data_IF_979712409895
#
_entry.id   IF_979712409895
#
_cell.length_a   1.000
_cell.length_b   1.000
_cell.length_c   1.000
_cell.angle_alpha   90.00
_cell.angle_beta   90.00
_cell.angle_gamma   90.00
#
_symmetry.space_group_name_H-M   'P 1'
#
loop_
_entity.id
_entity.type
_entity.pdbx_description
1 polymer ?
#
# COMPACT_ATOMS: atom_id res chain seq x y z
N UNK A 1 -5.83 -9.72 23.74
CA UNK A 1 -4.65 -10.27 23.55
C UNK A 1 -4.86 -9.08 22.19
N UNK A 2 -3.04 -8.16 22.10
CA UNK A 2 -2.96 -7.17 20.90
C UNK A 2 -2.44 -7.51 20.14
N UNK A 3 -2.89 -7.21 18.92
CA UNK A 3 -2.71 -7.39 17.74
C UNK A 3 -1.41 -6.16 17.29
N UNK A 4 -0.12 -6.81 17.56
CA UNK A 4 1.05 -5.33 16.93
C UNK A 4 1.20 -5.92 15.28
N UNK A 5 1.11 -4.92 14.70
CA UNK A 5 0.59 -4.24 13.04
C UNK A 5 1.75 -4.03 12.84
N UNK A 6 2.95 -4.38 13.12
CA UNK A 6 4.39 -3.24 12.24
C UNK A 6 4.74 -3.66 11.39
N UNK A 7 4.04 -3.06 9.95
CA UNK A 7 4.04 -2.88 9.08
C UNK A 7 5.70 -2.08 8.91
N UNK A 8 6.70 -3.04 8.22
CA UNK A 8 7.94 -2.16 7.60
C UNK A 8 8.25 -1.31 7.14
N UNK A 9 8.75 -0.30 7.54
CA UNK A 9 9.29 0.92 6.97
C UNK A 9 9.42 0.65 5.39
N UNK A 10 10.27 -0.57 4.54
CA UNK A 10 10.05 -0.88 3.48
C UNK A 10 8.48 -0.88 2.77
N UNK A 11 7.63 -1.64 3.62
CA UNK A 11 6.35 -1.89 3.03
C UNK A 11 5.68 -0.77 3.13
N UNK A 12 5.70 0.13 3.86
CA UNK A 12 4.76 1.49 3.69
C UNK A 12 5.33 2.48 2.39
N UNK A 13 7.28 2.23 2.32
CA UNK A 13 7.49 3.33 1.19
C UNK A 13 6.68 2.16 -0.33
N UNK A 14 7.01 1.25 -0.72
CA UNK A 14 6.83 0.35 -1.71
C UNK A 14 4.66 0.76 -1.91
N UNK A 15 4.23 0.79 -0.70
CA UNK A 15 2.81 1.16 -0.60
C UNK A 15 3.21 3.13 -1.06
N UNK A 16 3.92 3.75 -1.08
CA UNK A 16 3.92 5.01 -1.38
C UNK A 16 4.33 5.28 -2.58
N UNK A 17 5.49 4.35 -2.91
CA UNK A 17 6.09 4.18 -4.20
C UNK A 17 4.61 4.39 -5.86
N UNK A 18 3.79 3.57 -4.88
CA UNK A 18 2.64 3.32 -6.05
C UNK A 18 2.03 4.30 -6.32
N UNK A 19 1.71 5.62 -5.71
CA UNK A 19 0.87 6.53 -5.48
C UNK A 19 1.70 8.14 -5.93
N UNK A 20 3.36 7.91 -6.16
CA UNK A 20 3.69 8.77 -6.66
C UNK A 20 4.09 8.99 -8.43
N UNK A 21 3.43 8.63 -9.05
CA UNK A 21 3.64 8.28 -10.41
C UNK A 21 3.02 9.43 -11.03
N UNK A 22 2.61 10.44 -10.67
CA UNK A 22 2.27 11.54 -11.19
C UNK A 22 2.68 13.30 -10.65
N UNK A 23 2.91 12.94 -9.07
CA UNK A 23 3.82 13.80 -8.71
C UNK A 23 5.12 14.78 -8.68
N UNK A 24 5.94 13.59 -9.39
CA UNK A 24 7.44 13.93 -9.79
C UNK A 24 7.55 13.79 -11.42
N UNK A 25 8.63 14.42 -11.50
CA UNK A 25 9.39 15.19 -11.21
C UNK A 25 9.56 16.48 -9.99
N UNK A 26 10.19 16.60 -8.71
CA UNK A 26 9.81 17.39 -7.59
C UNK A 26 10.59 18.71 -7.59
N UNK A 27 11.10 19.64 -7.43
CA UNK A 27 11.66 20.68 -8.01
C UNK A 27 11.47 21.10 -6.70
N UNK A 28 12.80 21.87 -5.49
CA UNK A 28 12.71 22.92 -4.67
C UNK A 28 12.71 24.09 -5.49
N UNK A 29 11.49 24.84 -4.88
CA UNK A 29 11.28 26.46 -5.39
C UNK A 29 13.03 27.37 -4.97
N UNK A 30 13.56 26.93 -3.57
CA UNK A 30 14.55 27.94 -3.60
C UNK A 30 15.95 27.83 -4.10
N UNK A 31 16.08 26.16 -4.56
CA UNK A 31 17.56 25.68 -5.10
C UNK A 31 17.82 25.42 -6.25
N UNK A 32 16.46 25.14 -6.85
CA UNK A 32 15.78 24.71 -8.40
C UNK A 32 16.19 23.16 -8.32
N UNK A 33 16.62 21.82 -7.28
CA UNK A 33 17.43 20.98 -7.28
C UNK A 33 16.11 20.25 -7.85
N UNK A 34 16.18 19.36 -8.76
CA UNK A 34 14.95 18.37 -9.12
C UNK A 34 15.22 16.88 -8.60
N UNK A 35 14.22 16.11 -7.50
CA UNK A 35 13.99 14.90 -7.24
C UNK A 35 13.16 14.21 -8.49
N UNK A 36 13.82 12.73 -8.83
CA UNK A 36 12.75 12.21 -10.29
C UNK A 36 11.86 11.34 -9.44
N UNK A 37 12.31 10.95 -8.45
CA UNK A 37 10.85 10.17 -7.83
C UNK A 37 11.30 10.29 -6.01
N UNK A 38 10.44 9.63 -4.96
CA UNK A 38 10.26 9.81 -3.94
C UNK A 38 11.18 9.26 -3.19
N UNK A 39 11.85 8.29 -3.77
CA UNK A 39 13.51 7.24 -3.05
C UNK A 39 14.42 8.65 -2.93
N UNK A 40 14.68 9.06 -4.42
CA UNK A 40 15.58 9.87 -4.47
C UNK A 40 15.35 11.10 -3.18
N UNK A 41 14.06 11.59 -3.43
CA UNK A 41 13.77 12.32 -2.33
C UNK A 41 13.73 12.28 -0.64
N UNK A 42 13.45 11.22 -0.78
CA UNK A 42 13.86 10.73 0.63
C UNK A 42 15.54 10.27 0.85
N UNK A 43 16.08 10.15 -0.14
CA UNK A 43 17.79 10.12 0.12
C UNK A 43 18.53 11.46 0.00
N UNK A 44 17.98 12.22 -0.45
CA UNK A 44 18.96 13.40 -0.85
C UNK A 44 18.42 14.53 0.39
N UNK A 45 17.32 14.46 1.32
CA UNK A 45 16.87 15.56 2.19
C UNK A 45 16.69 14.67 3.41
N UNK A 46 16.32 15.53 4.25
CA UNK A 46 16.80 15.44 5.90
C UNK A 46 15.13 15.32 6.30
N UNK A 47 15.17 14.83 7.86
CA UNK A 47 13.94 15.16 8.41
C UNK A 47 14.48 16.64 9.56
N UNK A 48 12.76 17.25 9.62
CA UNK A 48 12.65 18.35 10.46
C UNK A 48 13.10 18.05 11.99
N UNK A 49 12.93 17.10 12.72
CA UNK A 49 12.95 16.28 13.62
C UNK A 49 13.16 15.02 13.70
N UNK A 50 13.49 14.73 15.52
CA UNK A 50 13.40 13.16 15.03
C UNK A 50 12.64 12.11 15.08
N UNK A 51 12.31 12.03 13.84
CA UNK A 51 10.96 11.16 13.06
C UNK A 51 11.32 10.84 11.80
N UNK A 52 10.16 9.99 11.67
CA UNK A 52 10.35 9.45 10.40
C UNK A 52 9.99 10.64 8.86
N UNK A 53 9.68 12.06 9.67
CA UNK A 53 8.90 12.78 8.57
C UNK A 53 7.83 12.48 7.89
N UNK A 54 6.61 11.88 8.66
CA UNK A 54 5.68 11.33 8.49
C UNK A 54 4.42 12.10 9.57
N UNK A 55 3.39 12.86 8.56
CA UNK A 55 2.88 13.23 9.26
C UNK A 55 0.70 12.65 8.85
N UNK A 56 0.44 12.14 9.71
CA UNK A 56 -1.31 11.64 9.50
C UNK A 56 -1.95 12.96 9.14
N UNK A 57 -2.38 13.14 7.58
CA UNK A 57 -3.23 13.98 7.41
C UNK A 57 -4.52 13.98 7.03
N UNK A 58 -6.28 14.51 6.74
CA UNK A 58 -7.13 14.34 6.03
C UNK A 58 -8.00 13.72 7.09
N UNK A 59 -9.40 14.12 7.02
CA UNK A 59 -10.79 14.10 7.65
C UNK A 59 -11.33 12.49 7.25
N UNK A 60 -11.11 12.64 5.94
CA UNK A 60 -12.04 11.69 5.41
C UNK A 60 -11.48 10.33 4.80
N UNK A 61 -10.54 10.51 4.41
CA UNK A 61 -9.78 9.68 3.58
C UNK A 61 -8.06 9.36 4.90
N UNK A 62 -8.03 8.26 4.57
CA UNK A 62 -6.51 7.97 5.11
C UNK A 62 -5.56 8.88 4.11
N UNK A 63 -4.72 9.98 4.67
CA UNK A 63 -3.75 10.79 3.97
C UNK A 63 -2.66 10.75 4.78
N UNK A 64 -1.32 11.02 4.31
CA UNK A 64 0.13 10.79 5.05
C UNK A 64 1.00 11.84 4.39
N UNK A 65 1.01 13.15 5.00
CA UNK A 65 2.19 13.74 4.00
C UNK A 65 3.34 13.89 4.91
N UNK A 66 4.29 14.06 3.80
CA UNK A 66 5.93 13.62 3.84
C UNK A 66 6.67 14.82 3.97
N UNK A 67 6.92 15.58 4.92
CA UNK A 67 7.63 16.75 5.53
C UNK A 67 9.26 16.36 5.27
N UNK A 68 10.06 16.91 4.36
CA UNK A 68 11.66 16.81 3.79
C UNK A 68 12.17 18.38 4.01
N UNK A 69 13.32 18.10 4.51
CA UNK A 69 14.23 19.50 4.34
C UNK A 69 15.22 19.69 3.19
N UNK A 70 15.10 19.98 2.38
CA UNK A 70 15.90 20.36 1.21
C UNK A 70 17.39 20.53 1.71
N UNK A 71 18.79 19.89 1.07
CA UNK A 71 19.65 20.32 1.26
C UNK A 71 20.49 22.03 0.92
N UNK A 72 19.27 22.90 1.11
CA UNK A 72 19.54 23.98 0.67
C UNK A 72 18.64 24.83 2.06
N UNK A 73 17.83 23.91 3.56
CA UNK A 73 17.06 24.33 4.11
C UNK A 73 15.53 24.50 4.06
N UNK A 74 15.04 24.28 2.69
CA UNK A 74 13.59 24.63 2.49
C UNK A 74 13.00 23.62 2.40
N UNK A 75 11.63 23.74 3.18
CA UNK A 75 10.97 22.78 3.67
C UNK A 75 9.70 22.00 2.14
N UNK A 76 10.11 20.68 2.04
CA UNK A 76 9.12 19.93 0.91
C UNK A 76 8.22 19.24 1.41
N UNK A 77 7.13 19.49 0.68
CA UNK A 77 6.29 18.50 1.52
C UNK A 77 5.16 18.02 0.67
N UNK A 78 5.06 16.69 0.59
CA UNK A 78 4.25 15.98 -0.33
C UNK A 78 3.20 15.12 0.33
N UNK A 79 1.79 15.15 -0.28
CA UNK A 79 0.72 14.26 0.45
C UNK A 79 0.56 12.80 -0.53
N UNK A 80 0.38 12.05 0.21
CA UNK A 80 -0.11 10.52 -0.26
C UNK A 80 -1.13 10.20 -0.03
N UNK A 81 -2.19 9.86 -0.92
CA UNK A 81 -3.78 9.15 -0.20
C UNK A 81 -3.77 7.21 -0.06
N UNK A 82 -4.77 7.11 0.60
CA UNK A 82 -4.70 5.17 0.45
C UNK A 82 -5.16 4.22 -0.89
N UNK A 83 -4.06 4.26 -1.12
CA UNK A 83 -4.68 3.35 -2.52
C UNK A 83 -5.22 2.14 -2.05
N UNK A 84 -6.47 2.16 -1.44
CA UNK A 84 -7.83 0.71 -1.65
C UNK A 84 -8.67 1.86 -1.66
N UNK A 85 -9.23 2.31 -3.36
CA UNK A 85 -10.62 2.59 -3.83
C UNK A 85 -11.47 2.64 -2.44
N UNK A 86 -11.75 3.87 -2.07
CA UNK A 86 -12.83 4.37 -1.09
C UNK A 86 -13.89 4.08 -0.99
N UNK A 87 -14.31 4.29 -2.48
CA UNK A 87 -15.60 3.80 -3.02
C UNK A 87 -16.35 2.85 -3.13
N UNK A 88 -17.33 2.37 -2.97
CA UNK A 88 -18.02 1.35 -2.69
C UNK A 88 -18.17 0.27 -3.46
N UNK A 89 -18.02 0.46 -4.56
CA UNK A 89 -17.06 -0.76 -5.47
C UNK A 89 -15.49 -1.46 -4.64
N UNK A 90 -14.98 -0.43 -4.06
CA UNK A 90 -13.85 -1.12 -3.29
C UNK A 90 -14.08 -1.80 -2.41
N UNK A 91 -15.04 -1.10 -1.44
CA UNK A 91 -15.40 -1.93 -0.27
C UNK A 91 -15.99 -3.29 -0.62
N UNK A 92 -17.18 -3.48 -1.51
CA UNK A 92 -17.48 -4.58 -2.19
C UNK A 92 -16.85 -5.70 -2.71
N UNK A 93 -15.49 -5.15 -3.31
CA UNK A 93 -14.41 -6.43 -3.75
C UNK A 93 -13.39 -6.96 -2.91
N UNK A 94 -13.14 -6.02 -1.80
CA UNK A 94 -12.65 -6.49 -0.40
C UNK A 94 -13.47 -7.45 0.46
N UNK A 95 -14.70 -7.00 0.57
CA UNK A 95 -16.35 -7.76 1.51
C UNK A 95 -16.43 -9.15 0.84
N UNK A 96 -16.07 -9.22 -0.53
CA UNK A 96 -15.93 -10.53 -1.65
C UNK A 96 -14.91 -11.34 -1.16
N UNK A 97 -13.71 -10.54 -1.24
CA UNK A 97 -12.12 -11.20 -1.39
C UNK A 97 -12.07 -11.75 0.38
N UNK A 98 -12.12 -11.26 1.65
CA UNK A 98 -12.89 -11.93 2.96
C UNK A 98 -13.41 -12.72 2.94
N UNK A 99 -15.11 -13.12 2.38
CA UNK A 99 -15.51 -14.25 2.53
C UNK A 99 -14.95 -15.03 1.89
N UNK A 100 -14.56 -15.00 0.60
CA UNK A 100 -13.80 -16.30 -0.26
C UNK A 100 -12.96 -16.76 0.55
N UNK A 101 -12.28 -16.04 0.93
CA UNK A 101 -10.81 -16.07 2.02
C UNK A 101 -11.76 -17.37 3.51
N UNK A 102 -11.83 -16.73 3.84
CA UNK A 102 -12.47 -17.01 4.94
C UNK A 102 -13.06 -18.37 4.38
N UNK A 103 -14.14 -18.91 3.32
CA UNK A 103 -14.59 -20.40 2.88
C UNK A 103 -13.95 -21.36 2.70
N UNK A 104 -12.50 -20.85 2.46
CA UNK A 104 -11.00 -21.55 1.58
C UNK A 104 -10.53 -22.02 2.95
N UNK A 105 -10.55 -21.09 4.31
CA UNK A 105 -9.86 -21.44 5.39
C UNK A 105 -10.65 -22.55 5.95
N UNK A 106 -12.22 -22.30 6.11
CA UNK A 106 -13.02 -23.20 6.29
C UNK A 106 -13.37 -24.34 6.06
N UNK A 107 -12.92 -24.21 4.46
CA UNK A 107 -12.69 -25.93 3.57
C UNK A 107 -11.08 -26.34 4.27
N UNK A 108 -10.69 -26.05 5.09
CA UNK A 108 -9.09 -26.65 5.31
C UNK A 108 -7.82 -26.50 4.47
N UNK A 109 -7.97 -24.99 3.52
CA UNK A 109 -7.05 -24.33 3.15
C UNK A 109 -6.07 -23.97 4.09
N UNK A 110 -4.57 -23.94 3.85
CA UNK A 110 -3.77 -22.85 4.72
C UNK A 110 -3.92 -21.38 4.17
N UNK A 111 -3.77 -20.35 5.06
CA UNK A 111 -4.08 -19.45 4.60
C UNK A 111 -3.74 -18.94 4.28
N UNK A 112 -2.45 -18.64 4.07
CA UNK A 112 -1.29 -18.43 2.89
C UNK A 112 -1.51 -19.05 2.01
N UNK A 113 -1.81 -20.10 1.66
CA UNK A 113 -2.07 -20.78 0.43
C UNK A 113 -3.20 -20.09 -0.89
N UNK A 114 -4.54 -19.69 0.62
CA UNK A 114 -5.75 -19.45 0.00
C UNK A 114 -5.18 -18.02 -0.51
N UNK A 115 -5.04 -17.21 0.43
CA UNK A 115 -4.27 -15.97 -0.40
C UNK A 115 -3.91 -15.93 -1.56
N UNK A 116 -2.65 -16.59 -1.58
CA UNK A 116 -1.70 -16.89 -2.94
C UNK A 116 -2.97 -17.08 -4.25
N UNK A 117 -3.83 -17.82 -3.97
CA UNK A 117 -4.34 -18.15 -5.45
C UNK A 117 -5.47 -17.66 -5.42
N UNK A 118 -6.21 -16.81 -4.50
CA UNK A 118 -7.14 -15.85 -4.40
C UNK A 118 -6.89 -14.72 -5.17
N UNK A 119 -5.53 -14.23 -4.67
CA UNK A 119 -5.13 -12.98 -5.60
C UNK A 119 -4.98 -13.29 -7.15
N UNK A 120 -4.46 -14.59 -7.49
CA UNK A 120 -3.73 -15.11 -8.69
C UNK A 120 -5.36 -14.46 -9.59
N UNK A 121 -6.59 -15.38 -9.08
CA UNK A 121 -7.52 -15.40 -9.93
C UNK A 121 -8.48 -14.08 -10.08
N UNK A 122 -8.28 -13.31 -8.80
CA UNK A 122 -8.65 -12.00 -8.83
C UNK A 122 -7.63 -11.34 -10.08
N UNK A 123 -6.26 -11.40 -10.31
CA UNK A 123 -5.70 -10.66 -11.51
C UNK A 123 -5.68 -11.62 -12.85
N UNK A 124 -6.72 -11.99 -12.73
CA UNK A 124 -7.37 -13.04 -14.25
C UNK A 124 -6.12 -13.97 -14.60
N UNK A 125 -5.42 -14.30 -13.50
CA UNK A 125 -4.34 -15.63 -13.75
C UNK A 125 -5.10 -17.04 -13.77
N UNK A 126 -4.86 -17.84 -13.64
CA UNK A 126 -5.42 -19.46 -13.75
C UNK A 126 -4.98 -19.68 -12.22
N UNK A 127 -5.64 -20.24 -11.77
CA UNK A 127 -5.32 -21.28 -10.75
C UNK A 127 -5.15 -22.67 -10.68
N UNK A 128 -4.73 -23.57 -10.41
CA UNK A 128 -4.60 -25.18 -10.24
C UNK A 128 -5.44 -25.35 -8.81
N UNK A 129 -5.03 -24.84 -7.52
CA UNK A 129 -5.97 -25.60 -6.45
C UNK A 129 -7.97 -24.83 -6.79
N UNK A 130 -8.12 -23.20 -7.35
CA UNK A 130 -9.17 -22.53 -7.59
C UNK A 130 -9.97 -22.76 -8.56
N UNK A 131 -9.61 -24.17 -8.75
CA UNK A 131 -10.55 -24.41 -10.37
C UNK A 131 -11.95 -25.29 -9.75
N UNK A 132 -12.89 -25.60 -10.59
CA UNK A 132 -14.03 -26.19 -9.88
C UNK A 132 -13.90 -27.83 -9.64
N UNK A 133 -12.99 -28.42 -10.09
CA UNK A 133 -12.92 -30.03 -9.70
C UNK A 133 -11.81 -30.05 -8.61
N UNK A 134 -11.11 -28.88 -8.13
CA UNK A 134 -10.15 -28.86 -7.11
C UNK A 134 -10.99 -28.43 -5.68
N UNK A 135 -11.77 -27.48 -6.33
CA UNK A 135 -12.93 -26.81 -4.77
C UNK A 135 -14.14 -27.87 -4.89
N UNK A 136 -14.21 -28.80 -5.42
CA UNK A 136 -14.95 -29.75 -5.49
C UNK A 136 -14.49 -30.75 -4.18
N UNK A 137 -13.22 -31.37 -4.40
CA UNK A 137 -12.75 -32.19 -3.46
C UNK A 137 -12.03 -31.31 -2.02
N UNK A 138 -12.02 -30.19 -1.95
CA UNK A 138 -11.83 -29.58 -0.88
C UNK A 138 -13.21 -29.32 0.07
N UNK A 139 -14.52 -29.31 -0.27
CA UNK A 139 -15.39 -29.47 0.09
C UNK A 139 -16.72 -30.39 0.60
N UNK A 140 -15.89 -31.66 0.27
CA UNK A 140 -16.31 -32.65 0.15
C UNK A 140 -16.02 -33.43 1.39
#
# INVERSE_FOLDING_TARGET
MPMQNSATLSEVFEGLTALSNGAFPKQCGSCGKSYADLEQLVAETSTSEDGSGLKQVGSFSPQVEVERICSCGQLLTETFGDRRSSGEVGAQRRALFDRLLSLLIEGGMPTTMAKKELIKVMKGQPSELLNRDQLARFFS
#
